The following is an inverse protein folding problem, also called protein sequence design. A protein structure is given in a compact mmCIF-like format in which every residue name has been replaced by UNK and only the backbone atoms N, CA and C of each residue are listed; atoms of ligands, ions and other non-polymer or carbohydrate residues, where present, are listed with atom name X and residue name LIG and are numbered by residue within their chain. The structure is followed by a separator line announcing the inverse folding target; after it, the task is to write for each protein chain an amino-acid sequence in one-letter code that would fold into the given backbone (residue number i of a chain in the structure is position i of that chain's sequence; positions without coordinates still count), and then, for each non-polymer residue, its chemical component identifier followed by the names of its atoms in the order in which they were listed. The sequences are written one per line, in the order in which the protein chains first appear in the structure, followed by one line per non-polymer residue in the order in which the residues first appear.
data_IF_140701500185
#
_entry.id   IF_140701500185
#
_cell.length_a   1.000
_cell.length_b   1.000
_cell.length_c   1.000
_cell.angle_alpha   90.00
_cell.angle_beta   90.00
_cell.angle_gamma   90.00
#
_symmetry.space_group_name_H-M   'P 1'
#
loop_
_entity.id
_entity.type
_entity.pdbx_description
1 polymer ?
#
# COMPACT_ATOMS: atom_id res chain seq x y z
N UNK A 1 -12.93 -28.01 16.16
CA UNK A 1 -14.75 -27.82 15.04
C UNK A 1 -14.39 -26.47 14.94
N UNK A 2 -14.26 -26.08 13.10
CA UNK A 2 -14.51 -24.90 12.96
C UNK A 2 -15.40 -24.22 12.20
N UNK A 3 -15.59 -23.21 13.62
CA UNK A 3 -16.08 -22.41 14.17
C UNK A 3 -16.57 -21.01 12.95
N UNK A 4 -17.78 -21.29 12.33
CA UNK A 4 -17.68 -20.29 10.83
C UNK A 4 -18.44 -19.21 11.55
N UNK A 5 -18.13 -17.53 11.50
CA UNK A 5 -19.14 -16.54 11.71
C UNK A 5 -19.59 -16.21 10.44
N UNK A 6 -21.03 -15.53 10.68
CA UNK A 6 -21.58 -14.59 9.62
C UNK A 6 -21.39 -13.31 9.66
N UNK A 7 -20.85 -12.79 8.62
CA UNK A 7 -20.96 -11.31 8.58
C UNK A 7 -22.06 -10.82 7.58
N UNK A 8 -22.94 -9.78 7.84
CA UNK A 8 -23.80 -8.61 7.12
C UNK A 8 -23.13 -7.59 6.59
N UNK A 9 -23.64 -6.96 5.02
CA UNK A 9 -23.10 -5.86 4.96
C UNK A 9 -24.45 -5.76 3.64
N UNK A 10 -24.70 -4.33 3.26
CA UNK A 10 -24.99 -3.65 2.26
C UNK A 10 -24.06 -3.56 1.64
N UNK A 11 -24.55 -3.77 -0.04
CA UNK A 11 -23.24 -3.78 -1.07
C UNK A 11 -24.15 -2.96 -2.32
N UNK A 12 -24.01 -1.98 -3.43
CA UNK A 12 -24.67 -2.31 -4.13
C UNK A 12 -25.54 -3.14 -5.31
N UNK A 13 -26.91 -2.48 -5.83
CA UNK A 13 -27.30 -3.81 -6.77
C UNK A 13 -25.87 -3.90 -8.21
N UNK A 14 -25.50 -3.67 -8.14
CA UNK A 14 -23.90 -3.52 -9.56
C UNK A 14 -23.20 -4.14 -8.56
N UNK A 15 -22.86 -4.02 -7.79
CA UNK A 15 -21.59 -5.08 -6.87
C UNK A 15 -22.32 -6.58 -6.75
N UNK A 16 -23.55 -6.51 -6.53
CA UNK A 16 -24.18 -7.95 -6.42
C UNK A 16 -24.21 -8.30 -7.85
N UNK A 17 -24.78 -7.75 -8.52
CA UNK A 17 -25.09 -8.56 -9.88
C UNK A 17 -23.61 -8.84 -10.88
N UNK A 18 -22.36 -7.96 -9.96
CA UNK A 18 -21.31 -8.99 -11.00
C UNK A 18 -20.75 -9.64 -10.13
N UNK A 19 -20.62 -9.71 -8.83
CA UNK A 19 -20.56 -10.94 -7.57
C UNK A 19 -21.13 -12.40 -8.42
N UNK A 20 -22.21 -12.24 -8.42
CA UNK A 20 -23.25 -13.18 -8.71
C UNK A 20 -22.94 -13.79 -10.33
N UNK A 21 -22.58 -12.89 -11.14
CA UNK A 21 -22.16 -13.34 -12.72
C UNK A 21 -20.45 -14.11 -12.58
N UNK A 22 -20.05 -13.73 -11.70
CA UNK A 22 -18.33 -13.97 -11.20
C UNK A 22 -18.57 -15.28 -11.06
N UNK A 23 -19.48 -15.71 -10.04
CA UNK A 23 -19.58 -17.26 -8.97
C UNK A 23 -20.32 -17.89 -10.29
N UNK A 24 -21.20 -17.54 -10.94
CA UNK A 24 -21.96 -18.04 -11.93
C UNK A 24 -20.64 -18.65 -13.11
N UNK A 25 -20.03 -17.76 -13.62
CA UNK A 25 -18.94 -17.82 -14.70
C UNK A 25 -17.89 -19.01 -14.23
N UNK A 26 -17.74 -18.52 -13.00
CA UNK A 26 -16.41 -19.99 -12.63
C UNK A 26 -16.43 -20.77 -11.98
N UNK A 27 -17.91 -21.28 -11.55
CA UNK A 27 -18.62 -22.26 -10.66
C UNK A 27 -18.26 -22.36 -9.30
N UNK A 28 -17.93 -21.03 -8.31
CA UNK A 28 -17.15 -20.56 -7.38
C UNK A 28 -18.74 -20.45 -6.15
N UNK A 29 -18.48 -21.09 -4.78
CA UNK A 29 -19.41 -20.58 -3.77
C UNK A 29 -19.47 -18.90 -3.62
N UNK A 30 -20.89 -18.19 -3.42
CA UNK A 30 -20.40 -17.04 -2.65
C UNK A 30 -19.55 -16.72 -1.40
N UNK A 31 -20.19 -17.87 -0.65
CA UNK A 31 -19.73 -17.68 0.46
C UNK A 31 -18.14 -17.60 0.28
N UNK A 32 -17.44 -18.92 -0.30
CA UNK A 32 -16.08 -18.77 -0.58
C UNK A 32 -15.81 -17.84 -1.61
N UNK A 33 -16.06 -16.88 -2.22
CA UNK A 33 -15.44 -15.58 -2.65
C UNK A 33 -15.79 -14.80 -1.92
N UNK A 34 -16.82 -13.95 -1.03
CA UNK A 34 -16.56 -13.25 -0.11
C UNK A 34 -15.34 -13.53 0.84
N UNK A 35 -15.08 -14.93 1.75
CA UNK A 35 -13.76 -15.37 2.49
C UNK A 35 -12.50 -14.66 1.95
N UNK A 36 -12.58 -15.36 0.05
CA UNK A 36 -10.79 -15.01 -0.04
C UNK A 36 -10.98 -13.73 -0.60
N UNK A 37 -11.87 -12.94 -0.98
CA UNK A 37 -12.18 -11.19 -1.10
C UNK A 37 -11.26 -10.35 0.30
N UNK A 38 -12.28 -10.84 1.06
CA UNK A 38 -12.21 -10.67 2.75
C UNK A 38 -10.43 -10.65 3.26
N UNK A 39 -9.82 -11.94 3.07
CA UNK A 39 -8.43 -12.64 3.36
C UNK A 39 -7.65 -11.58 2.47
N UNK A 40 -7.70 -11.77 1.37
CA UNK A 40 -6.91 -10.87 -0.14
C UNK A 40 -6.51 -9.27 0.47
N UNK A 41 -8.11 -8.79 0.86
CA UNK A 41 -7.85 -6.96 1.31
C UNK A 41 -7.24 -7.20 2.69
N UNK A 42 -7.67 -7.87 3.78
CA UNK A 42 -6.88 -8.27 5.04
C UNK A 42 -5.17 -8.42 4.79
N UNK A 43 -4.73 -9.19 3.92
CA UNK A 43 -3.34 -9.61 3.98
C UNK A 43 -2.49 -8.18 2.95
N UNK A 44 -3.17 -7.68 2.18
CA UNK A 44 -2.35 -6.68 1.86
C UNK A 44 -2.27 -5.36 2.83
N UNK A 45 -3.44 -5.61 3.74
CA UNK A 45 -3.19 -4.40 4.69
C UNK A 45 -2.04 -4.61 5.74
N UNK A 46 -1.59 -6.22 6.06
CA UNK A 46 -0.46 -6.40 6.62
C UNK A 46 0.65 -6.68 5.92
N UNK A 47 0.72 -6.68 4.92
CA UNK A 47 1.97 -6.95 3.81
C UNK A 47 2.43 -5.51 3.84
N UNK A 48 1.52 -4.11 3.61
CA UNK A 48 1.78 -2.88 3.65
C UNK A 48 2.24 -1.90 5.39
N UNK A 49 3.39 -2.36 5.76
CA UNK A 49 3.30 -1.48 7.31
C UNK A 49 3.45 0.18 6.87
N UNK A 50 2.43 0.85 7.63
CA UNK A 50 2.50 2.21 7.71
C UNK A 50 3.89 2.24 7.77
N UNK A 51 5.31 2.55 7.75
CA UNK A 51 6.08 2.32 8.03
C UNK A 51 6.81 2.48 6.81
N UNK A 52 6.46 1.94 6.00
CA UNK A 52 6.73 1.48 4.18
C UNK A 52 6.19 2.76 3.35
N UNK A 53 5.53 3.59 4.00
CA UNK A 53 4.94 4.97 2.80
C UNK A 53 6.11 5.78 3.56
N UNK A 54 6.95 5.71 2.20
CA UNK A 54 7.51 7.03 1.42
C UNK A 54 6.72 7.80 1.58
N UNK A 55 6.41 8.94 1.93
CA UNK A 55 5.52 10.35 1.66
C UNK A 55 6.35 10.60 0.59
N UNK A 56 5.53 10.69 -0.84
CA UNK A 56 6.24 11.49 -1.75
C UNK A 56 6.33 12.77 -1.80
N UNK A 57 5.61 13.27 -1.17
CA UNK A 57 6.08 14.99 -0.82
C UNK A 57 6.83 14.75 0.75
N UNK A 58 7.99 15.50 0.88
CA UNK A 58 8.63 15.86 2.03
C UNK A 58 8.12 17.50 2.37
N UNK A 59 7.17 17.47 3.54
CA UNK A 59 6.89 19.02 3.99
C UNK A 59 8.11 19.59 4.95
N UNK A 60 8.76 20.49 4.19
CA UNK A 60 9.82 21.23 5.10
C UNK A 60 9.11 22.40 5.87
N UNK A 61 10.52 23.15 6.49
CA UNK A 61 10.02 24.40 7.35
C UNK A 61 10.68 25.13 6.18
N UNK A 62 10.40 26.49 5.61
CA UNK A 62 10.79 27.57 5.16
C UNK A 62 12.41 27.64 5.11
N UNK A 63 12.91 27.51 6.53
CA UNK A 63 14.23 27.30 7.16
C UNK A 63 15.49 26.26 6.27
N UNK A 64 14.60 25.08 6.22
CA UNK A 64 14.92 23.83 5.80
C UNK A 64 15.12 23.81 4.28
N UNK A 65 13.68 24.90 4.11
CA UNK A 65 13.40 24.36 2.35
C UNK A 65 15.02 25.65 1.80
N UNK A 66 15.20 26.79 2.33
CA UNK A 66 16.30 27.78 1.63
C UNK A 66 17.52 27.00 2.03
N UNK A 67 18.03 25.97 2.65
CA UNK A 67 19.24 25.34 3.20
C UNK A 67 19.57 24.81 2.25
N UNK A 68 18.31 23.79 1.45
CA UNK A 68 18.46 22.50 0.78
C UNK A 68 18.30 23.19 -0.38
N UNK A 69 17.92 23.88 -1.01
CA UNK A 69 17.80 24.82 -2.07
C UNK A 69 19.28 25.41 -2.51
N UNK A 70 19.71 25.72 -1.75
CA UNK A 70 21.26 26.52 -1.64
C UNK A 70 22.27 25.37 -1.97
N UNK A 71 22.25 23.88 -1.11
CA UNK A 71 23.13 23.03 -1.40
C UNK A 71 22.94 22.39 -2.39
N UNK A 72 21.62 22.53 -3.02
CA UNK A 72 21.12 21.59 -4.78
C UNK A 72 21.94 22.58 -5.49
N UNK A 73 22.05 23.86 -5.30
CA UNK A 73 22.60 24.55 -6.22
C UNK A 73 24.16 24.97 -6.26
N UNK A 74 24.71 24.49 -5.19
CA UNK A 74 26.06 24.02 -4.89
C UNK A 74 26.87 22.86 -5.10
N UNK A 75 26.93 22.86 -6.56
CA UNK A 75 27.83 21.12 -7.27
C UNK A 75 28.85 20.73 -5.34
N UNK A 76 28.48 20.63 -4.47
CA UNK A 76 29.47 20.25 -3.35
C UNK A 76 29.73 18.90 -4.19
N UNK A 77 31.13 18.81 -3.50
CA UNK A 77 31.76 17.46 -3.88
C UNK A 77 31.34 16.35 -3.09
N UNK A 78 31.13 15.20 -3.86
CA UNK A 78 31.53 14.40 -2.45
C UNK A 78 32.31 13.99 -1.29
N UNK A 79 31.73 14.06 0.43
CA UNK A 79 32.76 13.64 1.62
C UNK A 79 33.52 12.62 1.04
N UNK A 80 34.59 12.42 1.51
CA UNK A 80 35.36 11.50 1.83
C UNK A 80 34.87 9.91 1.93
N UNK A 81 34.20 10.10 3.01
CA UNK A 81 33.73 9.24 3.75
C UNK A 81 32.05 8.54 2.60
N UNK A 82 31.53 9.79 1.77
CA UNK A 82 30.46 9.07 0.89
C UNK A 82 31.59 8.44 0.26
N UNK A 83 32.69 9.13 -0.49
CA UNK A 83 33.54 8.40 -1.79
C UNK A 83 33.91 6.83 -1.46
N UNK A 84 33.95 6.76 0.02
CA UNK A 84 34.67 5.73 0.63
C UNK A 84 33.84 4.57 0.78
N UNK A 85 32.44 4.97 1.04
CA UNK A 85 31.57 4.06 1.05
C UNK A 85 31.10 2.96 -0.20
N UNK A 86 31.24 3.92 -1.53
CA UNK A 86 30.99 3.54 -2.99
C UNK A 86 32.18 3.06 -3.12
N UNK A 87 33.17 2.59 -2.43
CA UNK A 87 34.40 2.18 -3.69
C UNK A 87 35.00 0.67 -2.88
N UNK A 88 34.43 0.50 -2.24
CA UNK A 88 34.64 -1.25 -1.65
C UNK A 88 33.08 -1.86 -2.14
#
# INVERSE_FOLDING_TARGET
MSTTTQVSAYISEETKAEFEAYAKRHGVKKAYLIEKALQHHLQALREIPEDLIIPSRLVLTGEAMAETAKRIAQDDQPSQALTALFSE
#
